data_IF_747227714912
#
_entry.id   IF_747227714912
#
_cell.length_a   1.000
_cell.length_b   1.000
_cell.length_c   1.000
_cell.angle_alpha   90.00
_cell.angle_beta   90.00
_cell.angle_gamma   90.00
#
_symmetry.space_group_name_H-M   'P 1'
#
loop_
_entity.id
_entity.type
_entity.pdbx_description
1 polymer ?
#
# COMPACT_ATOMS: atom_id res chain seq x y z
N UNK A 1 -22.47 7.62 10.32
CA UNK A 1 -22.47 6.52 9.84
C UNK A 1 -21.26 6.66 9.02
N UNK A 2 -19.61 6.46 8.97
CA UNK A 2 -19.24 5.62 8.13
C UNK A 2 -19.58 5.37 7.16
N UNK A 3 -19.84 5.64 5.99
CA UNK A 3 -20.17 4.80 4.82
C UNK A 3 -19.10 3.39 4.25
N UNK A 4 -19.29 2.53 4.71
CA UNK A 4 -17.93 1.48 4.24
C UNK A 4 -17.68 1.92 2.76
N UNK A 5 -16.32 1.58 2.14
CA UNK A 5 -16.01 2.46 1.06
C UNK A 5 -16.30 0.84 0.14
N UNK A 6 -17.07 0.87 -1.00
CA UNK A 6 -17.33 -0.68 -1.98
C UNK A 6 -16.21 -1.16 -2.29
N UNK A 7 -15.87 -2.53 -2.92
CA UNK A 7 -14.89 -2.84 -3.04
C UNK A 7 -14.15 -2.50 -4.07
N UNK A 8 -15.02 -2.02 -5.04
CA UNK A 8 -14.35 -1.43 -6.42
C UNK A 8 -13.37 -0.55 -6.21
N UNK A 9 -14.09 0.64 -5.02
CA UNK A 9 -13.34 1.72 -4.70
C UNK A 9 -12.49 1.44 -3.55
N UNK A 10 -12.28 0.40 -3.11
CA UNK A 10 -10.81 -0.17 -2.43
C UNK A 10 -9.65 -0.26 -3.10
N UNK A 11 -10.14 -1.22 -4.36
CA UNK A 11 -9.35 -1.58 -4.93
C UNK A 11 -8.42 -0.50 -5.70
N UNK A 12 -9.57 0.18 -6.38
CA UNK A 12 -9.07 1.61 -7.34
C UNK A 12 -7.95 2.42 -6.13
N UNK A 13 -8.61 2.47 -4.73
CA UNK A 13 -7.68 3.06 -3.86
C UNK A 13 -6.38 2.18 -3.77
N UNK A 14 -6.25 1.28 -3.81
CA UNK A 14 -5.10 0.43 -3.50
C UNK A 14 -4.15 0.24 -4.79
N UNK A 15 -5.10 0.14 -5.61
CA UNK A 15 -4.15 0.32 -7.23
C UNK A 15 -3.28 1.85 -6.92
N UNK A 16 -3.74 2.97 -6.62
CA UNK A 16 -3.70 4.47 -6.30
C UNK A 16 -2.36 4.13 -5.84
N UNK A 17 -2.35 3.64 -4.23
CA UNK A 17 -1.27 3.55 -3.18
C UNK A 17 -0.20 2.88 -3.65
N UNK A 18 -0.36 1.46 -4.53
CA UNK A 18 0.69 0.93 -4.89
C UNK A 18 1.63 2.02 -5.79
N UNK A 19 0.90 2.99 -7.06
CA UNK A 19 1.77 3.69 -7.84
C UNK A 19 2.52 4.26 -7.08
N UNK A 20 2.25 4.77 -6.04
CA UNK A 20 2.61 6.21 -5.22
C UNK A 20 3.74 5.71 -4.56
N UNK A 21 4.03 4.74 -4.42
CA UNK A 21 4.97 3.89 -3.24
C UNK A 21 6.34 3.70 -4.23
N UNK A 22 7.77 4.11 -3.77
CA UNK A 22 8.64 3.66 -4.20
C UNK A 22 8.59 2.15 -4.51
N UNK A 23 9.89 1.58 -5.60
CA UNK A 23 10.01 0.31 -5.97
C UNK A 23 10.24 -0.40 -4.67
N UNK A 24 10.92 0.16 -3.62
CA UNK A 24 11.42 -0.74 -2.34
C UNK A 24 10.35 -0.61 -1.50
N UNK A 25 9.23 -0.03 -1.02
CA UNK A 25 8.31 0.44 -0.83
C UNK A 25 7.07 -0.61 -1.05
N UNK A 26 6.84 -0.50 -2.14
CA UNK A 26 5.91 -1.36 -2.80
C UNK A 26 6.36 -3.03 -3.03
N UNK A 27 7.59 -3.30 -3.17
CA UNK A 27 8.42 -4.66 -2.87
C UNK A 27 7.86 -4.97 -1.39
N UNK A 28 8.67 -4.32 -0.66
CA UNK A 28 8.47 -4.67 1.09
C UNK A 28 7.04 -4.88 1.32
N UNK A 29 6.10 -3.73 0.93
CA UNK A 29 4.67 -4.14 1.14
C UNK A 29 4.07 -5.17 0.72
N UNK A 30 4.14 -5.42 -0.62
CA UNK A 30 3.76 -6.62 -1.29
C UNK A 30 4.38 -7.85 -0.61
N UNK A 31 5.56 -7.80 -0.41
CA UNK A 31 6.24 -9.25 -0.10
C UNK A 31 5.62 -9.69 1.53
N UNK A 32 5.68 -8.70 2.50
CA UNK A 32 5.21 -8.85 3.61
C UNK A 32 3.50 -9.07 4.27
N UNK A 33 2.48 -8.59 2.42
CA UNK A 33 0.98 -8.73 2.78
C UNK A 33 1.17 -10.29 2.15
N UNK A 34 1.82 -10.52 1.37
CA UNK A 34 1.37 -12.07 0.12
C UNK A 34 2.22 -12.94 0.92
N UNK A 35 3.49 -12.99 1.28
CA UNK A 35 4.15 -13.86 1.61
C UNK A 35 4.21 -13.58 3.41
N UNK A 36 4.40 -14.98 3.75
CA UNK A 36 4.48 -14.70 5.47
C UNK A 36 5.55 -15.07 5.82
N UNK A 37 6.70 -13.72 5.30
CA UNK A 37 7.80 -13.60 6.11
C UNK A 37 8.19 -12.74 6.73
N UNK A 38 9.01 -12.55 7.65
CA UNK A 38 9.53 -12.09 8.73
C UNK A 38 10.55 -11.01 8.39
N UNK A 39 10.36 -9.38 9.25
CA UNK A 39 11.22 -8.70 8.83
C UNK A 39 12.33 -8.91 9.08
N UNK A 40 12.96 -9.84 10.04
CA UNK A 40 14.14 -9.93 9.43
C UNK A 40 15.05 -10.90 8.42
N UNK A 41 13.77 -11.53 8.16
CA UNK A 41 14.14 -12.28 6.96
C UNK A 41 14.09 -11.44 5.64
N UNK A 42 13.14 -10.28 5.28
CA UNK A 42 13.21 -9.94 4.15
C UNK A 42 14.41 -8.82 4.49
N UNK A 43 15.22 -7.90 5.61
CA UNK A 43 16.08 -7.59 5.96
C UNK A 43 17.22 -8.32 5.66
N UNK A 44 17.56 -9.11 5.97
CA UNK A 44 18.70 -10.08 5.57
C UNK A 44 18.68 -10.25 3.76
N UNK A 45 17.87 -10.73 3.24
CA UNK A 45 17.22 -10.86 1.76
C UNK A 45 17.74 -9.85 0.98
N UNK A 46 17.67 -8.18 1.85
CA UNK A 46 17.92 -7.22 0.61
C UNK A 46 19.13 -6.67 1.46
N UNK A 47 19.55 -7.40 2.40
CA UNK A 47 21.15 -6.73 2.69
C UNK A 47 21.16 -5.01 3.44
N UNK A 48 20.07 -4.92 4.16
CA UNK A 48 19.78 -3.98 4.76
C UNK A 48 19.87 -3.95 6.45
N UNK A 49 19.12 -2.96 7.11
CA UNK A 49 18.77 -2.96 8.82
C UNK A 49 17.12 -3.63 8.06
N UNK A 50 16.92 -4.13 9.96
CA UNK A 50 15.67 -3.95 10.23
C UNK A 50 14.51 -2.93 10.57
N UNK A 51 15.29 -2.29 10.72
CA UNK A 51 14.48 -0.69 10.82
C UNK A 51 14.10 0.01 9.73
N UNK A 52 14.98 -0.30 8.07
CA UNK A 52 14.86 0.19 6.78
C UNK A 52 13.08 -0.09 6.08
N UNK A 53 13.54 -1.84 6.44
CA UNK A 53 12.10 -2.39 6.28
C UNK A 53 11.27 -1.96 6.88
N UNK A 54 10.99 -1.98 8.41
CA UNK A 54 9.40 -0.96 9.09
C UNK A 54 9.82 0.26 8.91
N UNK A 55 10.77 1.26 8.07
CA UNK A 55 10.06 2.54 7.95
C UNK A 55 9.54 2.27 6.68
N UNK A 56 9.95 1.02 5.42
CA UNK A 56 9.48 1.15 4.32
C UNK A 56 8.10 0.84 4.46
N UNK A 57 7.81 -0.43 4.94
CA UNK A 57 6.14 -1.04 5.50
C UNK A 57 5.84 0.16 5.92
N UNK A 58 6.31 1.04 6.87
CA UNK A 58 5.47 1.90 7.81
C UNK A 58 4.80 3.32 6.43
N UNK A 59 5.87 3.42 5.81
CA UNK A 59 5.54 4.57 4.93
C UNK A 59 4.56 4.33 3.70
N UNK A 60 4.44 2.89 3.33
CA UNK A 60 3.79 1.71 2.50
C UNK A 60 2.24 1.88 2.68
N UNK A 61 2.50 1.57 3.99
CA UNK A 61 0.83 1.64 4.99
C UNK A 61 0.00 3.22 4.81
N UNK A 62 1.16 4.07 5.21
CA UNK A 62 0.89 5.26 5.14
C UNK A 62 0.15 5.80 4.06
N UNK A 63 0.64 5.45 2.88
CA UNK A 63 0.30 6.03 1.84
C UNK A 63 -1.00 5.39 1.53
N UNK A 64 -1.01 4.08 1.42
CA UNK A 64 -2.04 3.00 1.51
C UNK A 64 -3.44 3.97 2.19
N UNK A 65 -3.40 4.14 3.65
CA UNK A 65 -4.83 4.42 3.97
C UNK A 65 -5.21 5.84 3.62
N UNK A 66 -3.98 6.68 3.12
CA UNK A 66 -3.89 7.89 2.88
C UNK A 66 -5.38 7.93 1.26
N UNK A 67 -4.79 7.15 0.56
CA UNK A 67 -5.93 6.62 -0.38
C UNK A 67 -6.76 6.18 -0.76
N UNK A 68 -7.05 5.67 0.52
CA UNK A 68 -8.49 4.64 0.86
C UNK A 68 -9.07 6.12 1.72
N UNK A 69 -8.55 7.07 2.57
CA UNK A 69 -9.93 7.80 3.16
C UNK A 69 -9.54 9.49 2.04
N UNK A 70 -8.67 9.58 0.73
CA UNK A 70 -9.22 10.43 -0.28
C UNK A 70 -10.28 9.94 -0.96
N UNK A 71 -11.50 10.61 -0.77
CA UNK A 71 -13.06 10.73 -1.39
C UNK A 71 -12.72 10.98 -2.92
N UNK A 72 -12.95 9.47 -3.30
CA UNK A 72 -12.55 9.67 -5.35
C UNK A 72 -13.71 10.61 -5.51
N UNK A 73 -12.76 11.56 -6.59
CA UNK A 73 -13.79 12.53 -7.28
C UNK A 73 -15.11 12.29 -7.67
N UNK A 74 -16.05 12.78 -7.77
CA UNK A 74 -17.03 12.34 -8.37
C UNK A 74 -17.41 12.02 -10.05
N UNK A 75 -15.96 12.76 -11.13
CA UNK A 75 -15.77 12.28 -12.31
C UNK A 75 -15.71 11.04 -12.64
N UNK A 76 -13.99 10.66 -11.52
CA UNK A 76 -13.75 9.52 -11.65
C UNK A 76 -14.78 7.90 -11.44
N UNK A 77 -16.04 8.49 -11.37
CA UNK A 77 -16.96 7.33 -11.01
C UNK A 77 -17.82 7.24 -12.08
N UNK A 78 -17.56 7.91 -12.90
CA UNK A 78 -18.02 7.67 -14.26
C UNK A 78 -17.28 7.19 -15.51
N UNK A 79 -15.70 6.98 -14.62
CA UNK A 79 -14.73 6.10 -16.17
C UNK A 79 -14.79 5.00 -16.01
N UNK A 80 -15.00 4.15 -16.63
CA UNK A 80 -15.38 2.49 -16.54
C UNK A 80 -13.54 2.03 -16.38
N UNK A 81 -12.51 2.54 -16.41
CA UNK A 81 -11.37 2.23 -16.90
C UNK A 81 -10.23 2.50 -15.26
#
# INVERSE_FOLDING_TARGET
MSRQPSRRALLRAERRGLSRMTPFQREVFLTLRIETVSYAELARHHGVGVGEIETAFTQALLILMRCVREREPWWRRLWPW
#
